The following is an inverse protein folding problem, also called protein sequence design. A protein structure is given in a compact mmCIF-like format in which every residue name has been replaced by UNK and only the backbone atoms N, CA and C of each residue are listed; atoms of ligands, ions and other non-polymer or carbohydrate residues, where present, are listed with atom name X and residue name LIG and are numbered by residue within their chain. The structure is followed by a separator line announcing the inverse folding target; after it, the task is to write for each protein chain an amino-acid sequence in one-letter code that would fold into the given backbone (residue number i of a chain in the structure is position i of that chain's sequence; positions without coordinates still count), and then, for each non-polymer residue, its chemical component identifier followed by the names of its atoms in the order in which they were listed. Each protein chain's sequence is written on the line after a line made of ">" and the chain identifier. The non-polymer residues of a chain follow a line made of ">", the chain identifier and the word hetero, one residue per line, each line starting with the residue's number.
data_IF_125171360901
#
_entry.id   IF_125171360901
#
_cell.length_a   1.000
_cell.length_b   1.000
_cell.length_c   1.000
_cell.angle_alpha   90.00
_cell.angle_beta   90.00
_cell.angle_gamma   90.00
#
_symmetry.space_group_name_H-M   'P 1'
#
loop_
_entity.id
_entity.type
_entity.pdbx_description
1 polymer ?
#
# COMPACT_ATOMS: atom_id res chain seq x y z
N UNK A 1 -6.41 -25.12 -8.20
CA UNK A 1 -5.24 -24.84 -8.37
C UNK A 1 -4.56 -23.81 -7.35
N UNK A 2 -4.96 -23.05 -6.67
CA UNK A 2 -4.11 -22.34 -5.59
C UNK A 2 -3.56 -22.89 -4.49
N UNK A 3 -3.75 -23.83 -3.89
CA UNK A 3 -3.12 -25.01 -3.05
C UNK A 3 -1.93 -25.59 -3.41
N UNK A 4 -1.95 -25.84 -4.71
CA UNK A 4 -1.03 -26.41 -5.32
C UNK A 4 0.08 -25.35 -5.57
N UNK A 5 -0.24 -24.11 -5.73
CA UNK A 5 0.84 -22.97 -6.25
C UNK A 5 1.41 -22.70 -4.55
N UNK A 6 0.32 -22.91 -3.75
CA UNK A 6 0.96 -22.32 -2.83
C UNK A 6 2.24 -23.62 -1.79
N UNK A 7 1.64 -24.96 -1.72
CA UNK A 7 2.30 -25.66 -1.48
C UNK A 7 3.89 -26.06 -2.57
N UNK A 8 3.96 -25.22 -4.08
CA UNK A 8 5.18 -25.31 -4.39
C UNK A 8 5.88 -24.06 -4.16
N UNK A 9 5.25 -22.48 -3.92
CA UNK A 9 5.89 -21.79 -3.29
C UNK A 9 6.69 -22.00 -1.52
N UNK A 10 6.02 -23.06 -0.94
CA UNK A 10 6.66 -23.27 0.45
C UNK A 10 8.08 -24.08 0.01
N UNK A 11 7.99 -24.45 -0.99
CA UNK A 11 9.78 -25.45 -1.75
C UNK A 11 10.46 -24.41 -2.23
N UNK A 12 10.21 -23.74 -2.24
CA UNK A 12 11.34 -22.47 -2.83
C UNK A 12 11.74 -21.50 -1.91
N UNK A 13 10.51 -21.07 -1.30
CA UNK A 13 10.77 -19.53 -0.40
C UNK A 13 10.10 -20.32 1.06
N UNK A 14 11.36 -19.45 2.31
CA UNK A 14 11.05 -19.92 3.36
C UNK A 14 9.54 -18.80 3.75
N UNK A 15 9.10 -19.16 4.79
CA UNK A 15 7.83 -18.50 5.80
C UNK A 15 7.90 -16.87 5.72
N UNK A 16 8.65 -16.60 6.16
CA UNK A 16 9.32 -15.26 6.20
C UNK A 16 9.15 -14.55 4.87
N UNK A 17 10.15 -15.54 3.89
CA UNK A 17 10.36 -14.59 2.47
C UNK A 17 8.77 -14.66 2.09
N UNK A 18 7.88 -15.22 1.79
CA UNK A 18 6.64 -15.40 1.37
C UNK A 18 5.73 -14.56 1.93
N UNK A 19 6.16 -14.22 3.64
CA UNK A 19 5.25 -13.09 4.10
C UNK A 19 5.64 -11.76 3.85
N UNK A 20 7.33 -11.07 4.18
CA UNK A 20 8.28 -10.08 3.52
C UNK A 20 7.09 -10.06 1.95
N UNK A 21 7.32 -10.84 0.89
CA UNK A 21 6.65 -10.86 -0.41
C UNK A 21 5.34 -10.19 -0.43
N UNK A 22 4.47 -11.11 0.20
CA UNK A 22 3.27 -10.59 0.41
C UNK A 22 3.10 -9.26 1.09
N UNK A 23 3.39 -8.65 2.16
CA UNK A 23 3.91 -7.17 2.46
C UNK A 23 3.88 -5.88 1.77
N UNK A 24 4.86 -6.44 1.27
CA UNK A 24 5.19 -5.48 -0.04
C UNK A 24 4.76 -4.96 -1.04
N UNK A 25 3.62 -6.65 -1.60
CA UNK A 25 3.03 -6.00 -2.92
C UNK A 25 1.33 -6.17 -2.37
N UNK A 26 0.95 -6.08 -1.04
CA UNK A 26 -0.59 -6.37 -0.95
C UNK A 26 -1.36 -5.11 -1.03
N UNK A 27 -2.37 -4.52 -1.31
CA UNK A 27 -2.76 -3.48 -1.05
C UNK A 27 -3.72 -3.15 0.10
N UNK A 28 -3.07 -1.71 0.61
CA UNK A 28 -3.65 -1.44 2.19
C UNK A 28 -4.58 -0.21 1.97
N UNK A 29 -5.07 0.13 0.65
CA UNK A 29 -5.88 0.95 0.31
C UNK A 29 -5.76 2.53 0.08
N UNK A 30 -5.92 3.83 0.93
CA UNK A 30 -5.58 4.58 0.66
C UNK A 30 -4.72 5.70 1.53
N UNK A 31 -4.04 6.54 1.30
CA UNK A 31 -3.27 7.08 2.19
C UNK A 31 -4.16 8.65 2.44
N UNK A 32 -3.49 9.77 2.58
CA UNK A 32 -3.63 10.85 3.45
C UNK A 32 -4.16 11.77 1.96
N UNK A 33 -3.71 11.37 1.30
CA UNK A 33 -3.16 11.98 -0.19
C UNK A 33 -4.39 11.85 -1.05
N UNK A 34 -4.88 10.59 -0.33
CA UNK A 34 -5.77 9.84 -1.62
C UNK A 34 -5.29 8.45 -2.40
N UNK A 35 -4.34 8.56 -2.88
CA UNK A 35 -3.82 8.18 -3.54
C UNK A 35 -3.28 6.23 -2.53
N UNK A 36 -3.95 5.71 -3.73
CA UNK A 36 -3.50 3.89 -3.45
C UNK A 36 -2.10 3.70 -2.99
N UNK A 37 -2.52 3.25 -2.07
CA UNK A 37 -0.97 2.18 -1.11
C UNK A 37 -0.75 0.69 -1.35
N UNK A 38 0.44 0.29 -1.70
CA UNK A 38 1.30 -1.13 -2.34
C UNK A 38 2.29 -0.83 -1.00
N UNK A 39 1.95 -1.96 -0.50
CA UNK A 39 3.07 -2.49 0.22
C UNK A 39 2.83 -2.03 1.98
N UNK A 40 3.69 -2.39 2.88
CA UNK A 40 3.42 -2.45 4.37
C UNK A 40 4.14 -1.09 4.37
N UNK A 41 5.22 -0.39 4.13
CA UNK A 41 6.42 0.72 4.97
C UNK A 41 4.91 1.96 4.26
N UNK A 42 4.60 2.05 3.19
CA UNK A 42 4.21 3.12 1.72
C UNK A 42 2.47 3.04 2.93
N UNK A 43 2.53 1.93 3.47
CA UNK A 43 1.12 1.93 4.34
C UNK A 43 1.10 2.80 5.89
N UNK A 44 2.76 2.20 6.45
CA UNK A 44 2.75 2.86 8.07
C UNK A 44 2.87 4.41 7.82
N UNK A 45 3.81 4.53 7.00
CA UNK A 45 3.88 6.08 6.47
C UNK A 45 2.85 6.41 5.85
N UNK A 46 1.98 6.13 4.99
CA UNK A 46 1.20 7.15 4.70
C UNK A 46 -0.35 7.37 5.31
N UNK A 47 -0.75 6.52 6.58
CA UNK A 47 -1.51 6.05 7.41
C UNK A 47 -1.23 7.00 8.97
N UNK A 48 -0.18 6.71 9.36
CA UNK A 48 0.62 7.24 10.33
C UNK A 48 1.72 8.07 10.16
N UNK A 49 2.35 7.96 9.14
CA UNK A 49 3.97 9.13 9.24
C UNK A 49 4.74 8.23 9.97
N UNK A 50 4.84 7.18 9.89
CA UNK A 50 6.06 5.80 10.87
C UNK A 50 6.59 5.00 10.22
N UNK A 51 7.75 4.67 10.61
CA UNK A 51 7.65 3.41 9.58
C UNK A 51 7.31 2.12 10.45
N UNK A 52 7.30 0.94 9.29
CA UNK A 52 6.82 -0.28 9.62
C UNK A 52 7.91 -0.58 10.56
N UNK A 53 8.60 -0.80 10.74
CA UNK A 53 9.52 -1.36 11.69
C UNK A 53 8.86 -0.57 13.11
N UNK A 54 8.33 0.07 13.12
CA UNK A 54 8.41 1.59 14.49
C UNK A 54 6.82 1.71 15.14
N UNK A 55 5.89 0.73 14.28
CA UNK A 55 4.52 0.61 14.30
C UNK A 55 4.49 0.11 15.77
N UNK A 56 3.33 0.31 16.86
CA UNK A 56 2.71 0.43 17.96
C UNK A 56 1.81 -0.94 17.57
N UNK A 57 1.77 -2.22 18.63
CA UNK A 57 0.60 -2.93 18.80
C UNK A 57 -0.91 -2.61 17.99
N UNK A 58 -1.58 -1.82 18.43
CA UNK A 58 -2.55 -1.03 17.49
C UNK A 58 -2.65 -0.56 16.11
N UNK A 59 -1.48 0.15 15.55
CA UNK A 59 -1.50 0.42 14.44
C UNK A 59 -0.93 -0.81 13.19
N UNK A 60 -0.08 -1.60 13.85
CA UNK A 60 0.05 -3.05 13.28
C UNK A 60 -1.13 -3.75 13.28
N UNK A 61 -2.43 -4.19 14.38
CA UNK A 61 -3.43 -4.92 14.01
C UNK A 61 -4.06 -4.08 13.17
N UNK A 62 -4.55 -2.59 12.80
CA UNK A 62 -4.79 -2.14 11.88
C UNK A 62 -4.55 -2.24 10.86
N UNK A 63 -3.25 -1.78 10.31
CA UNK A 63 -2.88 -2.41 8.99
C UNK A 63 -2.83 -3.86 8.70
N UNK A 64 -2.52 -4.61 9.55
CA UNK A 64 -3.00 -5.92 8.32
C UNK A 64 -4.51 -6.98 8.68
N UNK A 65 -5.32 -5.91 8.96
CA UNK A 65 -7.12 -5.62 9.01
C UNK A 65 -7.24 -5.08 7.16
N UNK A 66 -6.36 -4.27 6.55
CA UNK A 66 -6.70 -3.72 5.69
C UNK A 66 -6.81 -4.43 4.54
N UNK A 67 -5.78 -5.28 3.85
CA UNK A 67 -5.91 -5.98 2.97
C UNK A 67 -7.41 -7.05 2.60
N UNK A 68 -7.98 -7.79 3.33
CA UNK A 68 -8.79 -8.30 3.68
C UNK A 68 -9.80 -7.11 2.76
N UNK A 69 -10.38 -5.95 2.72
CA UNK A 69 -10.82 -4.93 2.20
C UNK A 69 -10.50 -3.84 2.19
N UNK A 70 -9.51 -3.26 1.16
CA UNK A 70 -8.85 -1.88 1.20
C UNK A 70 -9.62 -1.09 1.44
N UNK A 71 -10.16 -0.85 0.54
CA UNK A 71 -11.08 0.20 0.11
C UNK A 71 -12.65 0.74 1.27
N UNK A 72 -12.55 -0.60 1.93
CA UNK A 72 -13.76 -0.62 3.14
C UNK A 72 -13.11 -0.25 4.11
N UNK A 73 -11.62 -0.56 4.84
CA UNK A 73 -10.98 -0.38 5.76
C UNK A 73 -10.05 0.57 6.00
N UNK A 74 -9.82 0.99 4.35
CA UNK A 74 -8.50 2.11 4.64
C UNK A 74 -9.42 3.92 5.23
N UNK A 75 -8.42 4.17 6.28
CA UNK A 75 -9.35 5.54 6.86
C UNK A 75 -9.77 6.21 6.00
N UNK A 76 -9.20 6.52 4.88
CA UNK A 76 -8.95 7.97 3.92
C UNK A 76 -9.62 7.67 2.67
N UNK A 77 -10.63 8.98 2.28
CA UNK A 77 -11.43 9.10 1.00
C UNK A 77 -10.17 8.66 0.18
N UNK A 78 -10.85 8.90 -1.60
CA UNK A 78 -10.10 8.92 -2.50
C UNK A 78 -9.63 10.36 -2.83
N UNK A 79 -9.81 11.26 -1.68
CA UNK A 79 -9.55 12.77 -1.91
C UNK A 79 -8.68 13.14 -0.99
N UNK A 80 -8.28 12.03 0.30
CA UNK A 80 -7.18 12.18 0.86
C UNK A 80 -7.99 12.76 2.50
N UNK A 81 -9.59 12.70 2.20
CA UNK A 81 -9.88 13.27 3.35
C UNK A 81 -9.95 11.67 4.53
N UNK A 82 -10.29 11.92 5.44
CA UNK A 82 -10.20 11.03 6.70
C UNK A 82 -11.57 10.53 6.49
N UNK A 83 -12.57 9.37 6.68
CA UNK A 83 -13.55 9.14 6.46
C UNK A 83 -14.59 9.58 7.94
N UNK A 84 -15.75 9.81 8.07
CA UNK A 84 -16.17 10.48 8.79
C UNK A 84 -17.10 8.76 9.67
N UNK A 85 -17.15 7.77 9.31
CA UNK A 85 -17.05 5.97 9.32
C UNK A 85 -16.43 5.37 9.55
N UNK A 86 -15.45 4.93 10.91
CA UNK A 86 -14.64 4.04 11.02
C UNK A 86 -14.38 2.90 11.60
N UNK A 87 -16.15 2.83 11.83
CA UNK A 87 -16.37 1.67 12.54
C UNK A 87 -16.09 0.39 12.09
N UNK A 88 -16.50 0.12 10.57
CA UNK A 88 -16.09 -1.12 10.17
C UNK A 88 -14.42 -1.68 9.86
N UNK A 89 -13.29 -0.52 9.90
CA UNK A 89 -12.07 -0.58 10.14
C UNK A 89 -11.82 -0.93 11.48
N UNK A 90 -12.12 -0.31 12.61
CA UNK A 90 -11.95 -0.23 14.69
C UNK A 90 -12.79 -2.11 14.48
N UNK A 91 -13.44 -1.99 14.01
CA UNK A 91 -14.59 -3.66 14.20
C UNK A 91 -13.31 -4.52 13.91
N UNK A 92 -12.98 -4.73 12.63
CA UNK A 92 -11.85 -5.42 11.91
C UNK A 92 -10.46 -5.50 12.78
N UNK A 93 -9.90 -4.30 13.14
CA UNK A 93 -9.07 -3.94 14.30
C UNK A 93 -8.89 -4.49 15.42
N UNK A 94 -10.03 -4.81 16.25
CA UNK A 94 -10.48 -5.30 17.08
C UNK A 94 -10.46 -7.14 17.07
N UNK A 95 -10.74 -7.37 16.22
CA UNK A 95 -10.89 -8.86 15.34
C UNK A 95 -9.56 -9.44 15.43
N UNK A 96 -8.35 -8.74 14.48
CA UNK A 96 -7.54 -9.12 14.23
C UNK A 96 -6.94 -8.89 16.00
N UNK A 97 -7.08 -8.28 16.70
CA UNK A 97 -6.43 -8.06 18.30
C UNK A 97 -6.88 -9.33 19.18
N UNK A 98 -8.41 -9.84 18.57
CA UNK A 98 -8.55 -10.82 19.54
C UNK A 98 -8.02 -12.09 19.02
N UNK A 99 -7.57 -12.01 17.85
CA UNK A 99 -7.33 -13.19 17.06
C UNK A 99 -5.99 -13.57 18.04
N UNK A 100 -4.56 -12.71 17.24
CA UNK A 100 -3.65 -12.67 18.01
C UNK A 100 -3.16 -12.73 19.49
N UNK A 101 -4.41 -12.41 20.32
CA UNK A 101 -4.58 -12.57 21.94
C UNK A 101 -5.05 -14.37 22.44
N UNK A 102 -5.95 -14.38 21.33
CA UNK A 102 -6.31 -16.68 21.28
C UNK A 102 -5.58 -17.00 20.95
N UNK A 103 -4.64 -16.15 19.94
CA UNK A 103 -3.15 -18.02 19.30
C UNK A 103 -2.30 -17.56 20.36
N UNK A 104 -2.24 -16.33 21.44
CA UNK A 104 -1.02 -16.69 22.46
C UNK A 104 0.14 -15.75 21.74
N UNK A 105 -0.46 -14.44 20.87
CA UNK A 105 0.92 -13.83 20.24
C UNK A 105 0.80 -12.70 20.86
N UNK A 106 -0.20 -12.12 21.69
CA UNK A 106 -0.06 -10.88 23.08
C UNK A 106 -0.81 -11.30 24.05
N UNK A 107 -0.74 -10.87 25.20
CA UNK A 107 -1.03 -11.42 26.73
C UNK A 107 -2.74 -10.43 26.71
N UNK A 108 -3.16 -10.94 27.54
CA UNK A 108 -4.54 -10.03 27.88
C UNK A 108 -4.37 -8.73 28.62
N UNK A 109 -3.16 -7.86 28.76
CA UNK A 109 -3.00 -6.55 29.44
C UNK A 109 -2.38 -5.53 27.93
N UNK A 110 -1.81 -6.27 27.04
CA UNK A 110 -1.91 -6.38 25.24
C UNK A 110 -2.76 -5.18 24.90
N UNK A 111 -3.34 -6.62 24.70
CA UNK A 111 -4.65 -6.94 23.90
C UNK A 111 -6.17 -5.13 24.96
N UNK A 112 -6.25 -5.50 25.90
CA UNK A 112 -6.69 -4.42 27.10
C UNK A 112 -5.96 -3.11 26.66
N UNK A 113 -4.86 -2.87 26.55
CA UNK A 113 -4.26 -1.92 26.52
C UNK A 113 -4.62 -1.52 24.61
N UNK A 114 -4.46 -2.16 24.09
CA UNK A 114 -4.26 -1.57 22.16
C UNK A 114 -5.75 -1.46 22.45
N UNK A 115 -7.20 -2.28 22.51
CA UNK A 115 -8.23 -1.86 22.54
C UNK A 115 -8.74 -0.79 22.98
N UNK A 116 -8.28 -0.36 24.24
CA UNK A 116 -8.26 0.97 24.72
C UNK A 116 -7.65 1.96 23.94
N UNK A 117 -7.22 1.95 23.32
CA UNK A 117 -5.88 2.99 22.91
C UNK A 117 -6.91 3.38 21.49
N UNK A 118 -7.15 4.93 21.36
CA UNK A 118 -7.98 5.30 20.15
C UNK A 118 -6.70 5.53 18.81
N UNK A 119 -6.87 5.06 18.32
CA UNK A 119 -5.90 4.79 17.53
C UNK A 119 -5.81 5.95 16.32
N UNK A 120 -7.48 6.16 15.65
CA UNK A 120 -7.41 7.62 15.33
C UNK A 120 -7.09 8.62 15.20
N UNK A 121 -6.21 9.14 16.35
CA UNK A 121 -5.46 10.23 16.74
C UNK A 121 -4.27 10.00 16.12
N UNK A 122 -3.51 8.94 15.60
CA UNK A 122 -2.30 8.99 14.78
C UNK A 122 -2.23 9.22 13.57
N UNK A 123 -3.52 9.11 12.61
CA UNK A 123 -3.86 9.34 11.57
C UNK A 123 -3.11 10.67 11.09
N UNK A 124 -2.36 10.48 10.31
CA UNK A 124 -1.52 11.74 9.45
C UNK A 124 -2.54 12.78 9.04
N UNK A 125 -2.55 13.87 9.34
CA UNK A 125 -3.31 14.85 8.83
C UNK A 125 -3.84 14.44 7.33
N UNK A 126 -4.75 15.13 7.09
CA UNK A 126 -5.23 15.08 5.21
C UNK A 126 -4.53 16.04 4.68
N UNK A 127 -3.56 15.74 3.13
CA UNK A 127 -2.58 16.60 2.84
C UNK A 127 -3.65 16.76 1.51
N UNK A 128 -4.05 18.00 1.52
CA UNK A 128 -4.44 19.32 0.66
C UNK A 128 -2.90 18.75 -0.52
N UNK A 129 -2.64 17.36 -1.20
CA UNK A 129 -2.09 17.30 -2.14
C UNK A 129 -2.28 16.62 -3.73
N UNK A 130 -3.40 17.19 -4.17
CA UNK A 130 -3.93 17.60 -5.16
C UNK A 130 -3.23 18.03 -6.24
N UNK A 131 -2.54 19.85 -5.36
CA UNK A 131 -2.08 20.62 -5.75
C UNK A 131 -0.72 19.95 -6.59
N UNK A 132 0.18 19.32 -5.65
CA UNK A 132 1.41 19.04 -5.79
C UNK A 132 1.71 17.84 -6.33
N UNK A 133 0.71 16.71 -6.89
CA UNK A 133 1.11 15.94 -7.71
C UNK A 133 0.23 16.49 -9.20
N UNK A 134 -0.36 17.28 -9.62
CA UNK A 134 -0.49 18.02 -11.03
C UNK A 134 0.09 18.80 -10.72
N UNK A 135 1.38 19.55 -10.35
CA UNK A 135 1.98 20.06 -10.57
C UNK A 135 3.02 20.73 -11.94
N UNK A 136 2.69 21.17 -12.54
CA UNK A 136 3.14 21.42 -14.60
C UNK A 136 4.82 20.76 -14.37
N UNK A 137 5.15 20.82 -13.03
CA UNK A 137 6.96 20.17 -12.95
C UNK A 137 6.97 19.07 -12.98
N UNK A 138 6.04 18.19 -11.86
CA UNK A 138 5.72 17.00 -11.88
C UNK A 138 5.11 16.13 -12.90
N UNK A 139 4.60 16.75 -13.82
CA UNK A 139 3.93 16.14 -15.15
C UNK A 139 4.82 16.21 -16.10
N UNK A 140 6.06 17.35 -16.32
CA UNK A 140 6.76 17.45 -17.04
C UNK A 140 8.16 16.09 -16.99
N UNK A 141 8.69 15.91 -15.14
CA UNK A 141 9.51 15.55 -15.11
C UNK A 141 9.16 14.09 -15.60
N UNK A 142 7.98 13.48 -15.16
CA UNK A 142 7.31 12.19 -15.69
C UNK A 142 7.19 12.04 -17.04
N UNK A 143 6.66 12.92 -17.96
CA UNK A 143 6.77 12.81 -19.21
C UNK A 143 8.18 12.75 -19.83
N UNK A 144 8.90 13.59 -19.52
CA UNK A 144 10.50 13.47 -19.29
C UNK A 144 11.43 12.15 -19.18
N UNK A 145 10.39 11.64 -17.73
CA UNK A 145 11.47 10.52 -17.77
C UNK A 145 10.43 8.74 -18.34
N UNK A 146 9.82 9.47 -18.86
CA UNK A 146 8.74 8.55 -19.58
C UNK A 146 9.71 8.44 -21.11
N UNK A 147 9.68 9.27 -21.57
CA UNK A 147 10.45 9.31 -22.77
C UNK A 147 11.71 8.85 -22.92
N UNK A 148 12.52 9.08 -22.09
CA UNK A 148 13.82 8.60 -21.60
C UNK A 148 13.99 7.00 -21.54
N UNK A 149 13.27 6.35 -20.88
CA UNK A 149 12.96 5.33 -20.56
C UNK A 149 12.24 4.11 -21.98
N UNK A 150 11.63 5.18 -22.56
CA UNK A 150 10.73 4.44 -24.10
C UNK A 150 12.69 4.62 -25.23
N UNK A 151 12.98 5.52 -25.21
CA UNK A 151 14.03 5.59 -25.98
C UNK A 151 15.30 4.64 -25.36
N UNK A 152 15.43 4.06 -24.43
CA UNK A 152 16.59 3.59 -23.70
C UNK A 152 15.95 1.77 -24.38
N UNK A 153 14.76 1.61 -23.97
CA UNK A 153 13.99 0.38 -24.41
C UNK A 153 14.17 -0.25 -25.90
N UNK A 154 13.71 0.81 -26.51
CA UNK A 154 13.99 1.08 -27.89
C UNK A 154 14.74 0.50 -28.82
N UNK A 155 15.85 1.48 -28.45
CA UNK A 155 17.68 1.24 -28.82
C UNK A 155 17.53 -0.08 -28.44
N UNK A 156 17.23 -0.63 -27.52
CA UNK A 156 17.61 -2.07 -27.03
C UNK A 156 17.06 -3.43 -28.31
N UNK A 157 15.97 -2.62 -28.99
CA UNK A 157 15.44 -3.18 -30.49
C UNK A 157 15.98 -2.51 -31.48
N UNK A 158 16.58 -2.15 -31.69
CA UNK A 158 16.96 -1.29 -33.12
C UNK A 158 16.17 -0.04 -33.50
N UNK A 159 15.19 0.35 -32.70
CA UNK A 159 14.22 1.25 -32.95
C UNK A 159 14.65 2.42 -32.16
N UNK A 160 14.34 3.76 -32.78
CA UNK A 160 14.17 5.01 -32.60
C UNK A 160 12.61 5.64 -31.79
N UNK A 161 13.13 6.85 -30.69
CA UNK A 161 11.80 7.09 -30.86
C UNK A 161 11.02 7.98 -31.88
N UNK A 162 11.10 8.13 -32.80
CA UNK A 162 10.71 8.81 -34.11
C UNK A 162 9.74 7.81 -34.51
N UNK A 163 10.70 6.40 -34.93
CA UNK A 163 10.32 5.39 -35.21
C UNK A 163 8.53 4.88 -34.19
N UNK A 164 8.91 4.72 -32.87
CA UNK A 164 8.09 5.12 -32.02
C UNK A 164 6.18 6.07 -32.44
N UNK A 165 7.28 6.85 -32.38
CA UNK A 165 5.92 8.31 -32.83
C UNK A 165 5.24 8.00 -34.21
N UNK A 166 5.73 7.25 -34.89
CA UNK A 166 5.21 7.17 -35.99
C UNK A 166 4.78 6.20 -36.53
N UNK A 167 4.23 5.02 -35.51
CA UNK A 167 3.21 4.25 -35.33
C UNK A 167 2.53 4.31 -33.65
N UNK A 168 1.42 4.67 -33.92
CA UNK A 168 0.76 4.47 -32.78
C UNK A 168 0.42 3.34 -31.77
N UNK A 169 0.30 1.84 -32.66
CA UNK A 169 0.72 0.69 -31.71
C UNK A 169 1.27 0.44 -31.23
N UNK A 170 3.00 0.57 -31.61
CA UNK A 170 4.23 0.55 -31.10
C UNK A 170 4.43 1.69 -30.14
N UNK A 171 4.35 2.46 -30.30
CA UNK A 171 4.30 3.64 -28.90
C UNK A 171 3.55 3.39 -27.85
N UNK A 172 2.75 2.52 -27.74
CA UNK A 172 1.64 1.97 -26.77
C UNK A 172 2.18 0.68 -26.14
N UNK A 173 3.15 0.28 -27.17
CA UNK A 173 3.98 -1.22 -26.66
C UNK A 173 4.86 -0.73 -25.50
N UNK A 174 5.30 0.47 -25.95
CA UNK A 174 6.47 0.85 -25.27
C UNK A 174 5.97 1.83 -24.06
N UNK A 175 4.87 3.10 -24.46
CA UNK A 175 4.56 3.33 -22.76
C UNK A 175 4.02 2.78 -22.00
#
# INVERSE_FOLDING_TARGET
>A
NEILLALRLENFFTKDEILTAYLNVSPFGRNSSGSNIAGIEEAANGIFGVHAADVSLAQAAFLVGIPQNPYTYTPFTQYGERKEDLTAVLNRTNTVLFRMLSEGYITQEEYDAAVAYDITQDFVAAHATQEDRNSYLYQAVEREAILVLMEQAAAGNDLTLEDLEADTELYNEYY
#
